data_IF_921294091643
#
_entry.id   IF_921294091643
#
_cell.length_a   1.000
_cell.length_b   1.000
_cell.length_c   1.000
_cell.angle_alpha   90.00
_cell.angle_beta   90.00
_cell.angle_gamma   90.00
#
_symmetry.space_group_name_H-M   'P 1'
#
loop_
_entity.id
_entity.type
_entity.pdbx_description
1 polymer ?
#
# COMPACT_ATOMS: atom_id res chain seq x y z
N UNK A 1 5.29 24.48 44.28
CA UNK A 1 4.62 23.29 43.78
C UNK A 1 3.59 23.65 42.67
N UNK A 2 3.85 23.38 41.78
CA UNK A 2 3.41 23.64 40.25
C UNK A 2 2.44 22.72 39.49
N UNK A 3 1.71 22.87 39.76
CA UNK A 3 -0.01 22.35 38.62
C UNK A 3 -0.82 23.92 38.13
N UNK A 4 -0.15 23.86 36.96
CA UNK A 4 -1.25 24.38 36.29
C UNK A 4 -1.85 23.03 35.15
N UNK A 5 -3.20 23.19 35.37
CA UNK A 5 -4.37 22.53 34.97
C UNK A 5 -4.37 22.99 33.67
N UNK A 6 -3.99 22.21 32.56
CA UNK A 6 -4.58 22.74 31.23
C UNK A 6 -5.67 21.89 31.07
N UNK A 7 -6.80 22.35 30.58
CA UNK A 7 -7.99 21.96 29.77
C UNK A 7 -8.02 22.65 28.39
N UNK A 8 -8.74 22.19 27.88
CA UNK A 8 -9.17 22.51 26.46
C UNK A 8 -9.04 23.36 25.35
N UNK A 9 -8.29 22.00 24.71
CA UNK A 9 -7.94 22.26 23.13
C UNK A 9 -8.95 21.07 22.41
N UNK A 10 -9.53 19.84 23.05
CA UNK A 10 -10.12 19.13 22.33
C UNK A 10 -11.60 19.89 22.68
N UNK A 11 -11.72 20.55 23.70
CA UNK A 11 -12.94 21.19 24.05
C UNK A 11 -13.31 22.69 23.20
N UNK A 12 -11.97 23.42 23.07
CA UNK A 12 -12.05 24.68 22.16
C UNK A 12 -12.62 23.82 20.62
N UNK A 13 -11.94 22.75 20.13
CA UNK A 13 -12.19 22.17 18.77
C UNK A 13 -13.62 21.37 18.42
N UNK A 14 -14.67 21.11 19.65
CA UNK A 14 -15.41 20.61 19.78
C UNK A 14 -16.58 21.65 19.60
N UNK A 15 -16.16 22.88 20.66
CA UNK A 15 -17.08 23.91 20.60
C UNK A 15 -17.02 24.84 19.21
N UNK A 16 -16.08 24.75 18.51
CA UNK A 16 -15.73 25.77 17.35
C UNK A 16 -16.21 24.77 15.87
N UNK A 17 -16.57 23.27 16.30
CA UNK A 17 -17.37 22.56 15.44
C UNK A 17 -18.80 22.45 15.57
N UNK A 18 -19.22 22.64 16.87
CA UNK A 18 -20.65 23.22 17.22
C UNK A 18 -21.08 24.47 16.68
N UNK A 19 -20.73 25.46 17.01
CA UNK A 19 -20.80 26.69 16.27
C UNK A 19 -20.76 26.60 14.91
N UNK A 20 -19.76 26.09 14.16
CA UNK A 20 -19.34 26.12 12.77
C UNK A 20 -20.68 25.45 11.91
N UNK A 21 -21.20 24.44 12.70
CA UNK A 21 -22.78 23.72 12.19
C UNK A 21 -23.88 24.39 12.08
N UNK A 22 -24.16 25.35 13.14
CA UNK A 22 -25.18 25.75 13.72
C UNK A 22 -25.73 27.21 12.38
N UNK A 23 -24.69 27.80 11.71
CA UNK A 23 -25.48 28.65 10.75
C UNK A 23 -24.55 28.37 9.53
N UNK A 24 -25.58 28.08 8.60
CA UNK A 24 -25.66 26.86 7.17
C UNK A 24 -24.87 28.69 6.61
N UNK A 25 -24.90 29.56 6.54
CA UNK A 25 -24.11 30.62 5.97
C UNK A 25 -22.47 30.56 6.61
N UNK A 26 -22.02 30.13 7.40
CA UNK A 26 -21.24 30.60 8.07
C UNK A 26 -19.87 28.88 6.86
N UNK A 27 -21.03 27.58 7.25
CA UNK A 27 -20.43 26.51 6.61
C UNK A 27 -19.82 26.75 5.44
N UNK A 28 -20.60 27.71 4.63
CA UNK A 28 -20.18 27.76 2.97
C UNK A 28 -19.54 28.71 2.69
N UNK A 29 -19.59 29.82 3.63
CA UNK A 29 -18.27 31.17 3.65
C UNK A 29 -16.86 30.03 4.08
N UNK A 30 -16.59 29.37 5.13
CA UNK A 30 -15.21 28.24 5.34
C UNK A 30 -15.19 27.39 4.70
N UNK A 31 -16.22 26.92 3.91
CA UNK A 31 -16.15 25.94 2.87
C UNK A 31 -15.51 26.68 1.77
N UNK A 32 -16.17 27.45 1.27
CA UNK A 32 -15.11 28.39 -0.36
C UNK A 32 -13.88 28.59 0.34
N UNK A 33 -13.77 29.20 1.25
CA UNK A 33 -12.41 29.63 1.88
C UNK A 33 -11.61 28.16 1.58
N UNK A 34 -11.73 27.49 2.16
CA UNK A 34 -11.21 26.16 1.80
C UNK A 34 -10.98 25.62 0.88
N UNK A 35 -11.45 25.66 -0.37
CA UNK A 35 -11.61 25.45 -1.48
C UNK A 35 -10.56 26.50 -2.24
N UNK A 36 -10.95 28.07 -2.21
CA UNK A 36 -9.61 28.82 -2.17
C UNK A 36 -8.23 28.32 -2.09
N UNK A 37 -8.33 27.79 -1.23
CA UNK A 37 -6.66 27.32 -0.33
C UNK A 37 -6.20 26.29 -1.02
N UNK A 38 -7.18 25.66 -1.38
CA UNK A 38 -7.08 24.08 -2.15
C UNK A 38 -5.98 24.90 -3.74
N UNK A 39 -7.05 25.41 -4.19
CA UNK A 39 -6.82 26.06 -5.39
C UNK A 39 -5.15 26.96 -5.57
N UNK A 40 -4.67 27.96 -4.51
CA UNK A 40 -3.98 28.51 -4.31
C UNK A 40 -2.48 27.16 -3.78
N UNK A 41 -3.04 26.19 -3.40
CA UNK A 41 -2.00 24.99 -3.01
C UNK A 41 -1.59 24.02 -4.16
N UNK A 42 -2.76 23.74 -4.94
CA UNK A 42 -2.31 23.49 -6.58
C UNK A 42 -1.39 24.15 -7.35
N UNK A 43 -1.52 25.59 -7.75
CA UNK A 43 -1.22 26.41 -8.96
C UNK A 43 0.53 26.68 -7.98
N UNK A 44 0.66 26.61 -6.29
CA UNK A 44 2.00 26.74 -6.19
C UNK A 44 2.44 25.57 -6.80
N UNK A 45 2.22 23.63 -6.48
CA UNK A 45 2.77 22.93 -7.19
C UNK A 45 2.84 22.42 -8.46
N UNK A 46 2.15 23.38 -9.65
CA UNK A 46 2.57 23.39 -10.41
C UNK A 46 3.84 24.32 -10.77
N UNK A 47 3.64 25.34 -9.98
CA UNK A 47 4.81 26.08 -9.96
C UNK A 47 6.43 25.38 -9.73
N UNK A 48 6.22 24.61 -8.88
CA UNK A 48 7.08 24.30 -8.50
C UNK A 48 7.78 23.20 -9.13
N UNK A 49 6.72 22.37 -9.91
CA UNK A 49 6.93 21.22 -11.15
C UNK A 49 7.45 22.11 -12.40
N UNK A 50 6.98 23.56 -12.71
CA UNK A 50 7.62 23.89 -13.38
C UNK A 50 8.95 24.59 -13.43
N UNK A 51 9.00 25.07 -12.09
CA UNK A 51 10.11 25.45 -12.17
C UNK A 51 11.80 23.99 -11.92
N UNK A 52 11.40 22.67 -11.86
CA UNK A 52 11.98 21.52 -11.56
C UNK A 52 11.89 21.42 -13.41
N UNK A 53 11.33 21.31 -14.06
CA UNK A 53 11.51 21.30 -16.19
C UNK A 53 12.15 22.24 -16.24
N UNK A 54 12.64 23.76 -15.29
CA UNK A 54 13.10 24.48 -16.34
C UNK A 54 14.89 24.40 -15.96
N UNK A 55 15.09 23.76 -14.40
CA UNK A 55 16.27 23.92 -13.89
C UNK A 55 16.66 22.05 -14.91
N UNK A 56 16.26 21.45 -15.49
CA UNK A 56 16.50 20.55 -16.50
C UNK A 56 16.93 20.58 -17.61
N UNK A 57 17.24 22.25 -18.12
CA UNK A 57 18.03 22.60 -19.21
C UNK A 57 18.83 22.90 -18.79
N UNK A 58 20.25 22.66 -18.55
CA UNK A 58 21.34 23.17 -18.87
C UNK A 58 22.34 22.29 -19.76
N UNK A 59 23.02 22.62 -20.79
CA UNK A 59 23.70 21.70 -21.83
C UNK A 59 25.16 22.53 -20.99
N UNK A 60 25.73 21.12 -20.82
CA UNK A 60 27.10 21.22 -20.54
C UNK A 60 27.77 19.69 -20.88
N UNK A 61 27.84 19.62 -21.88
CA UNK A 61 29.59 18.76 -22.25
C UNK A 61 30.04 18.30 -22.03
N UNK A 62 30.15 16.57 -22.59
CA UNK A 62 31.35 16.26 -23.84
C UNK A 62 31.48 14.32 -23.62
N UNK A 63 31.34 13.74 -24.34
CA UNK A 63 32.43 14.08 -25.29
C UNK A 63 31.90 12.74 -26.54
N UNK A 64 31.64 13.27 -27.75
CA UNK A 64 31.90 11.96 -28.96
C UNK A 64 33.01 12.13 -29.59
N UNK A 65 33.38 10.72 -29.41
CA UNK A 65 34.42 10.44 -30.81
C UNK A 65 33.47 8.83 -31.04
N UNK A 66 33.21 8.95 -31.62
CA UNK A 66 33.19 6.88 -33.04
C UNK A 66 34.46 7.39 -33.85
N UNK A 67 35.07 6.21 -33.74
CA UNK A 67 35.56 5.77 -35.12
C UNK A 67 36.91 5.50 -35.71
N UNK A 68 36.47 4.09 -36.11
CA UNK A 68 37.56 3.08 -36.83
C UNK A 68 38.40 2.83 -36.65
N UNK A 69 38.77 1.51 -36.78
CA UNK A 69 39.53 1.01 -37.43
C UNK A 69 39.57 -0.85 -37.01
N UNK A 70 39.30 -1.42 -37.76
CA UNK A 70 39.57 -3.11 -38.25
C UNK A 70 41.01 -2.88 -38.58
N UNK A 71 41.45 -4.37 -38.15
CA UNK A 71 42.61 -5.34 -38.15
C UNK A 71 43.23 -5.77 -37.03
N UNK A 72 43.90 -7.30 -37.46
CA UNK A 72 44.75 -7.71 -37.10
C UNK A 72 45.17 -8.22 -35.59
N UNK A 73 45.06 -9.14 -35.06
CA UNK A 73 46.07 -10.41 -34.53
C UNK A 73 47.28 -9.92 -33.22
N UNK A 74 47.62 -10.89 -32.90
CA UNK A 74 47.57 -12.64 -32.25
C UNK A 74 47.92 -12.60 -31.02
N UNK A 75 47.20 -12.66 -29.99
CA UNK A 75 47.78 -13.22 -28.69
C UNK A 75 46.52 -14.12 -27.77
N UNK A 76 46.99 -15.60 -28.05
CA UNK A 76 46.27 -16.80 -27.67
C UNK A 76 47.24 -16.47 -25.92
N UNK A 77 46.61 -16.69 -25.11
CA UNK A 77 47.06 -17.73 -24.01
C UNK A 77 45.86 -18.77 -23.53
N UNK A 78 45.63 -20.08 -24.09
CA UNK A 78 44.91 -20.87 -23.81
C UNK A 78 45.44 -21.53 -22.68
N UNK A 79 44.35 -21.97 -21.41
CA UNK A 79 44.87 -22.86 -20.32
C UNK A 79 43.72 -23.72 -20.24
N UNK A 80 44.41 -25.30 -21.11
CA UNK A 80 43.85 -26.14 -20.74
C UNK A 80 44.39 -26.97 -19.33
N UNK A 81 43.93 -27.43 -18.62
CA UNK A 81 44.42 -28.89 -18.38
C UNK A 81 43.57 -29.24 -16.49
N UNK A 82 42.86 -30.22 -17.22
CA UNK A 82 42.61 -31.65 -16.22
C UNK A 82 41.51 -32.05 -15.27
N UNK A 83 40.86 -32.92 -15.58
CA UNK A 83 39.78 -33.94 -14.41
C UNK A 83 40.41 -34.04 -13.43
N UNK A 84 39.60 -33.81 -12.14
CA UNK A 84 39.64 -35.93 -11.71
C UNK A 84 38.59 -35.77 -10.78
N UNK A 85 37.90 -37.26 -10.95
CA UNK A 85 36.54 -37.60 -10.04
C UNK A 85 37.20 -37.84 -8.54
N UNK A 86 36.04 -38.35 -7.65
CA UNK A 86 36.56 -39.15 -6.43
C UNK A 86 35.44 -38.63 -5.72
N UNK A 87 34.18 -39.11 -4.36
CA UNK A 87 33.64 -39.93 -3.99
C UNK A 87 33.08 -39.84 -2.85
N UNK A 88 32.03 -40.47 -2.38
CA UNK A 88 31.32 -40.61 -1.08
C UNK A 88 31.83 -40.61 -0.14
N UNK A 89 30.68 -40.31 1.40
CA UNK A 89 29.58 -40.45 1.72
C UNK A 89 29.50 -40.50 3.35
N UNK A 90 28.15 -40.09 3.74
CA UNK A 90 27.68 -40.36 4.89
C UNK A 90 28.53 -39.76 6.27
N UNK A 91 27.61 -39.16 7.65
CA UNK A 91 26.48 -39.19 8.46
C UNK A 91 26.55 -38.91 9.17
N UNK A 92 25.53 -37.63 10.23
CA UNK A 92 24.60 -38.14 11.50
C UNK A 92 23.96 -37.11 12.19
N UNK A 93 22.61 -37.62 11.50
CA UNK A 93 21.44 -37.93 12.63
C UNK A 93 21.45 -36.64 13.94
N UNK A 94 20.08 -36.13 13.78
CA UNK A 94 19.13 -35.67 15.05
C UNK A 94 17.80 -35.32 14.86
N UNK A 95 17.37 -36.49 14.05
CA UNK A 95 15.91 -36.62 14.04
C UNK A 95 15.18 -35.49 15.60
N UNK A 96 14.21 -35.00 15.18
CA UNK A 96 13.33 -33.84 16.33
C UNK A 96 12.27 -33.88 15.04
N UNK A 97 11.19 -34.44 15.77
CA UNK A 97 9.67 -34.70 14.87
C UNK A 97 9.36 -32.91 15.24
N UNK A 98 9.91 -31.75 14.61
CA UNK A 98 9.35 -30.43 14.93
C UNK A 98 8.38 -31.10 13.31
N UNK A 99 7.11 -31.08 14.06
CA UNK A 99 6.27 -30.60 12.93
C UNK A 99 6.23 -29.77 12.03
N UNK A 100 7.11 -29.17 11.05
CA UNK A 100 7.61 -28.02 10.22
C UNK A 100 5.89 -28.92 9.44
N UNK A 101 4.75 -28.17 9.47
CA UNK A 101 4.05 -28.05 8.79
C UNK A 101 4.38 -26.91 7.76
N UNK A 102 5.03 -27.19 6.66
CA UNK A 102 4.77 -26.79 5.79
C UNK A 102 3.65 -26.50 5.58
N UNK A 103 3.58 -25.09 5.71
CA UNK A 103 2.29 -24.01 5.36
C UNK A 103 1.93 -25.30 3.70
N UNK A 104 0.47 -25.33 3.65
CA UNK A 104 0.14 -26.47 2.34
C UNK A 104 0.38 -25.29 1.31
N UNK A 105 0.90 -25.36 0.01
CA UNK A 105 0.86 -24.83 -1.06
C UNK A 105 -0.43 -24.40 -0.93
N UNK A 106 -1.29 -23.82 -0.52
CA UNK A 106 -2.74 -23.22 -0.39
C UNK A 106 -1.94 -21.54 -0.73
N UNK A 107 -2.41 -21.16 -2.03
CA UNK A 107 -2.18 -19.55 -2.90
C UNK A 107 -2.65 -18.92 -1.48
N UNK A 108 -1.87 -18.15 -0.77
CA UNK A 108 -1.96 -17.16 0.20
C UNK A 108 -3.05 -16.28 -1.21
N UNK A 109 -3.75 -15.73 -0.79
CA UNK A 109 -4.72 -14.31 -1.31
C UNK A 109 -3.44 -13.70 -1.45
N UNK A 110 -3.82 -12.99 -2.73
CA UNK A 110 -2.96 -11.71 -3.76
C UNK A 110 -3.66 -10.45 -3.12
N UNK A 111 -3.38 -9.68 -2.64
CA UNK A 111 -4.12 -8.29 -2.23
C UNK A 111 -2.96 -7.22 -3.17
N UNK A 112 -4.41 -6.89 -4.29
CA UNK A 112 -3.92 -5.55 -5.18
C UNK A 112 -4.89 -4.56 -4.64
N UNK A 113 -4.53 -3.98 -3.32
CA UNK A 113 -4.77 -2.60 -3.22
C UNK A 113 -6.47 -2.09 -2.71
N UNK A 114 -7.47 -3.53 -3.47
CA UNK A 114 -8.65 -3.12 -3.25
C UNK A 114 -8.91 -2.86 -1.35
N UNK A 115 -9.36 -1.81 -1.18
CA UNK A 115 -9.55 -1.62 0.03
C UNK A 115 -11.07 -2.51 0.80
N UNK A 116 -11.95 -2.70 -0.38
CA UNK A 116 -12.97 -4.00 0.21
C UNK A 116 -12.63 -5.11 0.49
N UNK A 117 -11.22 -5.65 -0.14
CA UNK A 117 -10.66 -7.13 -0.03
C UNK A 117 -9.81 -7.25 1.02
N UNK A 118 -9.58 -5.68 1.87
CA UNK A 118 -8.98 -5.86 2.66
C UNK A 118 -8.71 -7.08 3.82
N UNK A 119 -10.21 -6.40 4.39
CA UNK A 119 -10.64 -7.41 6.19
C UNK A 119 -10.14 -8.90 5.70
N UNK A 120 -11.27 -9.23 4.27
CA UNK A 120 -10.89 -10.39 4.10
C UNK A 120 -9.22 -11.10 3.56
N UNK A 121 -8.71 -10.29 2.97
CA UNK A 121 -7.33 -10.67 2.81
C UNK A 121 -6.79 -10.69 4.40
N UNK A 122 -6.65 -9.87 5.15
CA UNK A 122 -5.92 -9.79 6.58
C UNK A 122 -6.67 -11.23 7.77
N UNK A 123 -8.02 -11.20 7.25
CA UNK A 123 -8.37 -12.36 8.37
C UNK A 123 -7.89 -13.34 8.10
N UNK A 124 -7.76 -14.12 6.34
CA UNK A 124 -7.13 -15.09 5.97
C UNK A 124 -5.84 -15.14 6.27
N UNK A 125 -4.89 -14.13 5.97
CA UNK A 125 -3.39 -13.89 6.12
C UNK A 125 -3.00 -14.55 7.94
N UNK A 126 -4.06 -13.88 8.97
CA UNK A 126 -3.94 -13.69 10.10
C UNK A 126 -4.14 -15.33 10.36
N UNK A 127 -5.10 -16.01 9.86
CA UNK A 127 -4.84 -17.54 10.29
C UNK A 127 -4.24 -18.64 9.45
N UNK A 128 -3.87 -17.80 8.56
CA UNK A 128 -2.64 -18.79 7.29
C UNK A 128 -1.31 -18.60 8.49
N UNK A 129 -1.24 -17.34 8.67
CA UNK A 129 0.11 -17.32 8.41
C UNK A 129 1.03 -16.40 10.22
N UNK A 130 0.22 -15.35 10.37
CA UNK A 130 0.37 -14.34 11.37
C UNK A 130 -0.12 -15.19 12.81
N UNK A 131 -0.54 -16.30 12.65
CA UNK A 131 -1.14 -17.01 14.06
C UNK A 131 -0.42 -18.31 14.38
N UNK A 132 0.33 -18.66 12.77
CA UNK A 132 1.31 -19.95 13.02
C UNK A 132 2.62 -19.63 13.91
N UNK A 133 3.31 -20.91 14.41
CA UNK A 133 4.30 -20.65 15.16
C UNK A 133 5.29 -20.77 14.10
N UNK A 134 5.68 -20.03 13.37
CA UNK A 134 6.99 -20.14 12.19
C UNK A 134 7.88 -18.24 12.39
N UNK A 135 9.10 -18.78 12.04
CA UNK A 135 9.44 -17.12 12.28
C UNK A 135 9.17 -15.81 11.92
N UNK A 136 9.50 -14.64 12.61
CA UNK A 136 8.87 -13.79 11.92
C UNK A 136 9.16 -13.13 10.56
N UNK A 137 10.76 -13.47 10.31
CA UNK A 137 11.32 -13.24 9.09
C UNK A 137 10.54 -14.33 8.03
N UNK A 138 9.60 -15.42 8.46
CA UNK A 138 9.52 -15.81 7.17
C UNK A 138 7.97 -15.81 7.22
N UNK A 139 7.18 -15.13 7.91
CA UNK A 139 6.25 -14.79 7.97
C UNK A 139 5.84 -13.02 7.06
N UNK A 140 7.24 -12.66 7.09
CA UNK A 140 7.21 -11.12 6.15
C UNK A 140 7.73 -11.70 5.11
N UNK A 141 8.65 -12.70 4.57
CA UNK A 141 8.49 -13.25 2.95
C UNK A 141 7.60 -13.84 2.88
N UNK A 142 6.51 -14.13 3.51
CA UNK A 142 5.06 -15.13 3.19
C UNK A 142 4.39 -13.23 2.90
N UNK A 143 4.27 -12.38 3.74
CA UNK A 143 3.62 -11.14 3.40
C UNK A 143 3.72 -10.35 2.13
N UNK A 144 5.02 -10.19 2.29
CA UNK A 144 5.72 -9.23 0.97
C UNK A 144 4.88 -10.64 -0.09
N UNK A 145 5.38 -11.58 -0.30
CA UNK A 145 4.77 -12.70 -1.43
C UNK A 145 3.38 -12.28 -1.96
N UNK A 146 2.32 -11.81 -1.00
CA UNK A 146 0.97 -11.64 -0.77
C UNK A 146 0.85 -10.18 -1.43
N UNK A 147 1.46 -9.54 -1.06
CA UNK A 147 1.19 -8.27 -1.21
C UNK A 147 1.88 -7.47 -3.08
N UNK A 148 0.84 -6.72 -3.67
CA UNK A 148 0.88 -6.59 -4.79
C UNK A 148 1.17 -5.01 -4.93
N UNK A 149 1.09 -4.33 -6.15
CA UNK A 149 0.99 -2.86 -6.05
C UNK A 149 1.30 -1.81 -5.46
N UNK A 150 0.66 -0.80 -4.40
CA UNK A 150 0.35 0.26 -3.68
C UNK A 150 1.06 -0.59 -2.42
N UNK A 151 0.37 -1.51 -2.30
CA UNK A 151 0.73 -2.17 -0.77
C UNK A 151 2.34 -2.83 -0.52
N UNK A 152 2.17 -3.84 -2.07
CA UNK A 152 3.99 -3.85 -2.05
C UNK A 152 4.90 -2.60 -1.66
N UNK A 153 4.77 -1.39 -2.48
CA UNK A 153 5.52 -0.69 -2.19
C UNK A 153 5.66 -0.24 -1.32
N UNK A 154 4.42 0.40 -0.50
CA UNK A 154 4.69 0.54 1.09
C UNK A 154 5.82 -0.22 1.92
N UNK A 155 5.58 -1.21 1.99
CA UNK A 155 6.75 -2.23 2.65
C UNK A 155 7.94 -1.97 1.73
N UNK A 156 8.59 -1.92 0.93
CA UNK A 156 9.87 -1.94 0.35
C UNK A 156 10.58 -1.28 1.26
N UNK A 157 11.79 -0.82 0.58
CA UNK A 157 13.24 -0.28 1.36
C UNK A 157 13.38 -0.61 3.23
N UNK A 158 12.66 -1.88 3.38
CA UNK A 158 13.12 -2.63 4.20
C UNK A 158 13.65 -3.85 4.39
N UNK A 159 14.88 -4.06 5.29
CA UNK A 159 15.57 -5.16 5.37
C UNK A 159 14.50 -5.74 5.70
N UNK A 160 14.49 -7.44 5.43
CA UNK A 160 13.82 -8.59 5.94
C UNK A 160 14.36 -8.91 7.32
N UNK A 161 13.88 -8.70 8.43
CA UNK A 161 14.13 -9.01 9.31
C UNK A 161 13.07 -8.96 10.28
N UNK A 162 13.44 -9.67 11.54
CA UNK A 162 12.16 -10.02 12.43
C UNK A 162 11.65 -8.82 13.20
N UNK A 163 12.28 -7.27 13.25
CA UNK A 163 11.96 -6.29 14.21
C UNK A 163 10.74 -5.44 12.56
N UNK A 164 11.17 -5.17 11.52
CA UNK A 164 10.38 -4.91 10.55
C UNK A 164 9.43 -5.26 10.02
N UNK A 165 9.18 -6.86 10.28
CA UNK A 165 7.99 -7.54 9.92
C UNK A 165 6.09 -6.84 10.99
N UNK A 166 6.64 -6.48 12.14
CA UNK A 166 5.57 -6.13 13.18
C UNK A 166 5.51 -4.21 12.59
N UNK A 167 6.59 -3.27 11.91
CA UNK A 167 6.11 -2.71 11.47
C UNK A 167 5.39 -2.78 9.69
N UNK A 168 5.77 -3.48 9.38
CA UNK A 168 5.24 -3.65 7.97
C UNK A 168 3.84 -4.26 8.20
N UNK A 169 3.69 -4.81 9.02
CA UNK A 169 1.90 -5.16 9.49
C UNK A 169 1.45 -3.97 9.98
N UNK A 170 1.76 -3.24 10.47
CA UNK A 170 1.56 -1.80 11.46
C UNK A 170 1.06 -0.97 10.06
N UNK A 171 1.84 -0.65 9.01
CA UNK A 171 1.98 0.23 7.94
C UNK A 171 0.95 -0.30 7.09
N UNK A 172 0.40 -1.80 6.81
CA UNK A 172 -0.52 -2.00 6.35
C UNK A 172 -2.00 -2.15 6.58
N UNK A 173 -1.88 -2.46 7.83
CA UNK A 173 -3.28 -1.73 8.38
C UNK A 173 -3.41 -0.95 8.48
N UNK A 174 -2.86 0.41 9.09
CA UNK A 174 -2.78 1.55 8.98
C UNK A 174 -3.35 2.16 7.41
N UNK A 175 -2.49 2.07 6.64
CA UNK A 175 -3.01 2.40 5.17
C UNK A 175 -4.06 1.84 4.38
N UNK A 176 -4.22 0.19 4.73
CA UNK A 176 -5.17 0.00 3.81
C UNK A 176 -6.43 -0.92 4.80
N UNK A 177 -6.21 -1.14 5.66
CA UNK A 177 -7.54 -1.51 7.00
C UNK A 177 -8.27 -0.43 7.64
N UNK A 178 -7.80 0.79 7.00
CA UNK A 178 -9.01 1.73 7.60
C UNK A 178 -10.24 1.94 7.08
N UNK A 179 -11.43 1.65 8.44
CA UNK A 179 -12.56 1.47 7.33
C UNK A 179 -13.30 3.20 6.72
N UNK A 180 -12.28 4.31 7.30
CA UNK A 180 -12.81 5.12 6.44
C UNK A 180 -12.49 4.99 5.04
N UNK A 181 -11.59 4.82 4.87
CA UNK A 181 -11.06 4.69 3.16
C UNK A 181 -11.57 3.55 2.28
N UNK A 182 -12.81 2.53 3.36
CA UNK A 182 -13.21 1.60 3.03
C UNK A 182 -14.43 2.52 2.04
N UNK A 183 -14.93 3.13 3.64
CA UNK A 183 -16.04 3.25 3.12
C UNK A 183 -15.78 5.29 1.85
N UNK A 184 -14.99 5.68 1.81
CA UNK A 184 -15.19 6.43 0.60
C UNK A 184 -14.53 5.86 -0.40
N UNK A 185 -14.32 4.45 -0.55
CA UNK A 185 -14.08 3.96 -1.80
C UNK A 185 -15.46 3.38 -2.27
N UNK A 186 -16.34 2.85 -0.77
CA UNK A 186 -17.86 2.40 -1.30
C UNK A 186 -18.35 3.65 -1.80
N UNK A 187 -18.15 5.06 -1.30
CA UNK A 187 -19.21 6.41 -1.59
C UNK A 187 -18.62 6.60 -3.16
N UNK A 188 -17.57 6.57 -3.48
CA UNK A 188 -16.97 6.95 -5.03
C UNK A 188 -17.62 6.10 -5.90
N UNK A 189 -17.63 4.67 -5.43
CA UNK A 189 -18.39 3.83 -6.09
C UNK A 189 -20.15 4.06 -6.82
N UNK A 190 -20.68 4.55 -5.31
CA UNK A 190 -22.08 4.99 -5.33
C UNK A 190 -22.34 5.92 -6.49
N UNK A 191 -21.19 7.22 -6.24
CA UNK A 191 -21.03 8.43 -7.46
C UNK A 191 -20.61 8.11 -8.50
N UNK A 192 -20.53 7.10 -9.23
CA UNK A 192 -19.42 6.35 -10.42
C UNK A 192 -20.81 6.23 -10.80
N UNK A 193 -22.31 5.49 -10.25
CA UNK A 193 -23.09 4.52 -10.49
C UNK A 193 -23.75 5.73 -11.97
N UNK A 194 -24.03 5.25 -13.00
CA UNK A 194 -24.71 6.14 -14.22
C UNK A 194 -25.86 6.84 -14.26
N UNK A 195 -26.21 7.82 -14.33
CA UNK A 195 -27.81 8.27 -13.89
C UNK A 195 -29.14 7.30 -14.75
N UNK A 196 -29.74 6.60 -14.61
CA UNK A 196 -30.63 5.65 -14.97
C UNK A 196 -30.96 6.20 -16.85
N UNK A 197 -30.51 5.30 -17.72
CA UNK A 197 -31.01 5.65 -18.74
C UNK A 197 -32.73 4.52 -18.97
N UNK A 198 -33.56 5.30 -19.19
CA UNK A 198 -34.82 4.45 -19.15
C UNK A 198 -35.15 3.14 -19.79
N UNK A 199 -34.24 2.28 -19.26
CA UNK A 199 -34.39 1.09 -19.35
C UNK A 199 -34.35 0.04 -18.05
N UNK A 200 -34.98 -0.98 -18.57
CA UNK A 200 -35.41 -1.66 -16.92
C UNK A 200 -34.25 -2.70 -16.17
N UNK A 201 -33.62 -3.14 -17.60
CA UNK A 201 -32.03 -3.73 -17.08
C UNK A 201 -31.33 -2.97 -16.30
N UNK A 202 -31.33 -1.25 -16.68
CA UNK A 202 -30.15 -0.22 -16.39
C UNK A 202 -30.58 -0.51 -14.68
N UNK A 203 -32.31 -0.45 -14.66
CA UNK A 203 -32.64 0.17 -13.31
C UNK A 203 -31.89 -1.16 -11.94
N UNK A 204 -32.39 -2.22 -12.68
CA UNK A 204 -31.85 -3.43 -11.86
C UNK A 204 -30.66 -3.46 -11.73
N UNK A 205 -29.80 -3.32 -12.33
CA UNK A 205 -28.09 -3.19 -12.28
C UNK A 205 -27.62 -2.49 -11.32
N UNK A 206 -28.74 -1.20 -11.07
CA UNK A 206 -27.90 0.11 -10.44
C UNK A 206 -28.92 -0.44 -8.91
N UNK A 207 -30.29 -0.52 -9.18
CA UNK A 207 -30.45 -1.18 -7.29
C UNK A 207 -29.87 -2.23 -7.09
N UNK A 208 -29.27 -3.56 -7.27
CA UNK A 208 -27.79 -4.62 -7.31
C UNK A 208 -27.00 -3.74 -6.80
N UNK A 209 -26.38 -2.82 -7.26
CA UNK A 209 -25.43 -2.21 -7.03
C UNK A 209 -25.28 -1.06 -5.71
N UNK A 210 -26.58 -0.45 -5.50
CA UNK A 210 -26.52 0.20 -4.52
C UNK A 210 -26.83 -1.02 -3.03
N UNK A 211 -27.84 -1.61 -3.71
CA UNK A 211 -27.88 -2.26 -1.98
C UNK A 211 -27.00 -3.77 -1.56
N UNK A 212 -25.54 -3.36 -2.91
CA UNK A 212 -24.33 -3.99 -2.61
C UNK A 212 -23.28 -3.12 -1.65
N UNK A 213 -23.44 -2.29 -2.39
CA UNK A 213 -23.09 -0.92 -1.16
C UNK A 213 -23.91 -0.48 0.11
N UNK A 214 -24.72 -0.44 0.19
CA UNK A 214 -25.50 -0.26 1.61
C UNK A 214 -24.98 -1.79 2.51
N UNK A 215 -25.05 -2.79 2.14
CA UNK A 215 -24.74 -4.06 2.73
C UNK A 215 -23.38 -4.23 3.22
N UNK A 216 -22.47 -3.28 2.20
CA UNK A 216 -21.14 -3.03 2.53
C UNK A 216 -20.88 -2.05 3.74
N UNK A 217 -21.24 -1.28 3.88
CA UNK A 217 -21.23 -0.09 4.75
C UNK A 217 -22.02 -0.02 5.91
N UNK A 218 -23.15 -1.04 6.09
CA UNK A 218 -23.62 -1.40 7.53
C UNK A 218 -22.69 -3.00 8.44
N UNK A 219 -22.16 -3.27 6.83
CA UNK A 219 -21.06 -4.16 7.85
C UNK A 219 -19.75 -3.39 8.43
N UNK A 220 -18.88 -2.45 7.35
CA UNK A 220 -18.29 -1.90 8.05
C UNK A 220 -18.81 -0.36 9.65
N UNK A 221 -20.13 -0.28 9.35
CA UNK A 221 -20.70 0.46 10.88
C UNK A 221 -20.55 -0.48 11.84
N UNK A 222 -21.08 -1.91 11.77
CA UNK A 222 -21.14 -2.70 13.20
C UNK A 222 -19.45 -3.28 13.48
N UNK A 223 -18.52 -3.15 12.73
CA UNK A 223 -17.01 -3.64 12.94
C UNK A 223 -16.69 -2.86 13.77
N UNK A 224 -17.62 -1.13 14.18
CA UNK A 224 -17.00 -0.29 14.87
C UNK A 224 -17.27 0.04 16.43
N UNK A 225 -18.13 -1.11 16.25
CA UNK A 225 -19.16 -0.98 17.64
C UNK A 225 -18.42 -1.98 18.95
#
# INVERSE_FOLDING_TARGET
MIQRSIPSRAKEEEELHEEMTKSEENFLEVWLQGQEKIGELQENLDEIDQQLRNHSKTPSDSTQKEALLSEDDPYTLRFDTTDTATDAQECDTTNSPTTSRLLPTQQLPIYTDDPLRFNEFWDFFRDAVHRQNISPIQKYHYLLGCLKGRAHAATEGRSITSANYSEAVDIIKRRFGNPSTMKLSLYNQLRKVPACTMRTKDLSTILEAVEKCCRQLRALEEEIK
#
